data_IF_598474397186
#
_entry.id   IF_598474397186
#
_cell.length_a   1.000
_cell.length_b   1.000
_cell.length_c   1.000
_cell.angle_alpha   90.00
_cell.angle_beta   90.00
_cell.angle_gamma   90.00
#
_symmetry.space_group_name_H-M   'P 1'
#
loop_
_entity.id
_entity.type
_entity.pdbx_description
1 polymer ?
#
# COMPACT_ATOMS: atom_id res chain seq x y z
N UNK A 1 -4.31 94.77 10.17
CA UNK A 1 -4.96 93.83 11.43
C UNK A 1 -4.73 92.64 11.10
N UNK A 2 -3.67 91.54 10.81
CA UNK A 2 -3.70 90.12 10.38
C UNK A 2 -3.50 89.75 11.81
N UNK A 3 -4.94 88.97 11.84
CA UNK A 3 -5.14 87.56 12.80
C UNK A 3 -3.91 86.05 12.05
N UNK A 4 -3.01 86.00 13.08
CA UNK A 4 -2.77 84.49 12.43
C UNK A 4 -3.77 83.38 13.27
N UNK A 5 -4.30 82.88 12.71
CA UNK A 5 -4.35 81.32 12.87
C UNK A 5 -3.50 80.28 13.40
N UNK A 6 -3.40 79.83 14.38
CA UNK A 6 -2.82 78.56 14.89
C UNK A 6 -3.91 77.27 14.34
N UNK A 7 -3.37 76.51 13.65
CA UNK A 7 -4.00 75.45 13.14
C UNK A 7 -2.90 74.02 13.97
N UNK A 8 -4.06 73.90 14.64
CA UNK A 8 -3.40 72.42 15.68
C UNK A 8 -3.56 70.97 15.37
N UNK A 9 -2.44 70.33 15.05
CA UNK A 9 -2.64 69.46 14.25
C UNK A 9 -2.20 67.95 15.01
N UNK A 10 -3.67 67.63 15.08
CA UNK A 10 -3.50 65.74 16.16
C UNK A 10 -2.27 64.87 15.76
N UNK A 11 -1.25 64.55 16.48
CA UNK A 11 -0.09 63.49 16.38
C UNK A 11 -1.26 62.03 16.34
N UNK A 12 -1.65 61.17 15.12
CA UNK A 12 -2.29 60.10 15.26
C UNK A 12 -0.92 59.33 15.72
N UNK A 13 -0.84 58.59 16.81
CA UNK A 13 -0.02 57.28 17.39
C UNK A 13 -0.63 56.41 16.43
N UNK A 14 0.08 55.98 15.61
CA UNK A 14 -0.10 54.47 14.45
C UNK A 14 0.54 53.69 15.48
N UNK A 15 -0.26 52.86 16.60
CA UNK A 15 0.21 51.92 17.50
C UNK A 15 0.71 49.98 16.30
N UNK A 16 1.70 49.98 16.02
CA UNK A 16 1.81 48.51 15.28
C UNK A 16 1.63 47.67 15.99
N UNK A 17 0.60 47.11 16.10
CA UNK A 17 0.29 45.76 17.00
C UNK A 17 1.96 44.72 15.91
N UNK A 18 2.59 44.34 16.27
CA UNK A 18 3.21 43.35 15.97
C UNK A 18 2.47 41.60 16.41
N UNK A 19 1.73 41.55 15.77
CA UNK A 19 1.32 39.79 15.54
C UNK A 19 2.62 39.06 15.24
N UNK A 20 3.52 38.37 16.58
CA UNK A 20 4.23 37.14 16.51
C UNK A 20 3.30 36.54 16.15
N UNK A 21 3.49 36.26 14.48
CA UNK A 21 3.56 34.70 14.01
C UNK A 21 4.22 33.25 14.24
N UNK A 22 3.87 32.73 15.57
CA UNK A 22 4.60 31.94 15.92
C UNK A 22 4.17 30.67 14.43
N UNK A 23 5.44 30.12 14.55
CA UNK A 23 5.18 28.90 13.64
C UNK A 23 4.53 27.84 14.14
N UNK A 24 3.73 27.39 13.69
CA UNK A 24 3.00 26.28 14.43
C UNK A 24 3.90 25.08 13.44
N UNK A 25 4.31 24.52 14.60
CA UNK A 25 5.89 23.39 14.12
C UNK A 25 4.01 22.39 14.73
N UNK A 26 4.28 21.75 13.25
CA UNK A 26 3.40 20.44 12.80
C UNK A 26 4.05 19.80 13.45
N UNK A 27 3.80 19.18 14.77
CA UNK A 27 4.76 17.92 14.83
C UNK A 27 4.25 16.44 13.94
N UNK A 28 5.62 16.61 13.12
CA UNK A 28 5.51 14.86 11.92
C UNK A 28 4.90 13.67 13.09
N UNK A 29 3.49 13.31 12.74
CA UNK A 29 3.12 12.16 13.26
C UNK A 29 4.02 11.21 12.48
N UNK A 30 5.13 10.81 13.81
CA UNK A 30 6.00 9.56 13.06
C UNK A 30 5.32 8.49 12.74
N UNK A 31 4.67 7.76 11.93
CA UNK A 31 4.31 6.54 11.57
C UNK A 31 4.80 5.41 12.61
N UNK A 32 4.48 4.54 13.49
CA UNK A 32 5.24 3.50 14.13
C UNK A 32 4.57 1.88 13.27
N UNK A 33 5.58 1.25 13.72
CA UNK A 33 5.24 -0.11 13.25
C UNK A 33 4.38 -1.02 14.20
N UNK A 34 2.76 -1.27 13.34
CA UNK A 34 2.24 -1.76 14.34
C UNK A 34 1.59 -3.05 13.56
N UNK A 35 2.63 -3.72 13.00
CA UNK A 35 2.41 -5.40 12.25
C UNK A 35 3.96 -5.47 11.39
N UNK A 36 3.39 -6.70 11.48
CA UNK A 36 4.17 -7.36 9.72
C UNK A 36 3.69 -8.38 9.20
N UNK A 37 3.67 -8.76 7.97
CA UNK A 37 3.18 -9.88 7.28
C UNK A 37 4.27 -10.14 6.27
N UNK A 38 4.35 -11.86 6.63
CA UNK A 38 5.30 -12.50 5.76
C UNK A 38 4.58 -13.74 5.22
N UNK A 39 4.92 -13.99 4.03
CA UNK A 39 4.57 -14.92 3.12
C UNK A 39 5.69 -15.67 2.10
N UNK A 40 5.55 -16.53 2.07
CA UNK A 40 6.11 -17.46 0.87
C UNK A 40 5.74 -18.95 0.17
N UNK A 41 6.00 -19.57 -0.68
CA UNK A 41 5.76 -20.73 -0.93
C UNK A 41 4.97 -20.90 -2.26
N UNK A 42 4.43 -21.93 -2.29
CA UNK A 42 3.22 -22.55 -3.93
C UNK A 42 1.86 -22.40 -3.38
N UNK A 43 1.45 -21.98 -4.51
CA UNK A 43 -0.08 -22.07 -4.25
C UNK A 43 -0.60 -22.81 -5.46
N UNK A 44 -2.11 -23.29 -4.89
CA UNK A 44 -3.03 -23.78 -6.11
C UNK A 44 -4.19 -22.15 -6.46
N UNK A 45 -4.22 -22.37 -7.56
CA UNK A 45 -5.25 -20.89 -8.00
C UNK A 45 -7.01 -21.55 -8.43
N UNK A 46 -7.50 -21.33 -7.03
CA UNK A 46 -8.68 -21.88 -6.62
C UNK A 46 -9.35 -21.03 -8.22
N UNK A 47 -9.35 -19.81 -8.25
CA UNK A 47 -10.02 -18.75 -8.98
C UNK A 47 -9.68 -17.85 -9.53
N UNK A 48 -10.50 -16.61 -10.15
CA UNK A 48 -9.68 -15.40 -10.80
C UNK A 48 -9.25 -16.34 -11.95
N UNK A 49 -9.16 -14.46 -12.67
CA UNK A 49 -8.91 -14.38 -14.18
C UNK A 49 -7.53 -15.55 -14.76
N UNK A 50 -6.63 -15.38 -13.94
CA UNK A 50 -5.44 -16.09 -14.36
C UNK A 50 -5.84 -18.01 -13.91
N UNK A 51 -6.54 -18.09 -13.78
CA UNK A 51 -6.54 -19.53 -13.36
C UNK A 51 -6.97 -20.43 -14.43
N UNK A 52 -5.88 -21.10 -14.50
CA UNK A 52 -5.81 -22.37 -15.53
C UNK A 52 -5.94 -23.39 -15.58
N UNK A 53 -5.81 -24.56 -16.18
CA UNK A 53 -5.43 -26.27 -15.72
C UNK A 53 -5.09 -26.82 -15.02
N UNK A 54 -4.02 -25.91 -14.65
CA UNK A 54 -2.84 -26.65 -13.63
C UNK A 54 -2.74 -25.41 -12.48
N UNK A 55 -2.79 -24.09 -12.95
CA UNK A 55 -3.26 -22.86 -11.43
C UNK A 55 -2.10 -23.16 -10.60
N UNK A 56 -1.02 -23.13 -10.83
CA UNK A 56 0.32 -23.06 -9.69
C UNK A 56 1.02 -21.80 -10.10
N UNK A 57 0.77 -21.18 -8.64
CA UNK A 57 1.90 -20.37 -8.49
C UNK A 57 3.21 -20.24 -7.21
N UNK A 58 4.57 -19.20 -7.53
CA UNK A 58 5.27 -19.55 -6.44
C UNK A 58 5.14 -17.84 -6.41
N UNK A 59 5.16 -17.90 -4.70
CA UNK A 59 4.99 -16.63 -4.56
C UNK A 59 5.87 -16.25 -3.43
N UNK A 60 6.22 -14.91 -3.05
CA UNK A 60 7.16 -14.88 -1.60
C UNK A 60 6.18 -12.80 -1.81
N UNK A 61 6.21 -12.83 -0.06
CA UNK A 61 6.05 -11.39 0.31
C UNK A 61 6.38 -10.77 1.34
N UNK A 62 6.67 -9.98 1.67
CA UNK A 62 6.87 -9.41 2.86
C UNK A 62 6.48 -7.65 2.95
N UNK A 63 5.68 -7.76 4.39
CA UNK A 63 5.91 -5.92 4.76
C UNK A 63 5.62 -5.69 6.02
N UNK A 64 6.27 -4.40 6.07
CA UNK A 64 6.17 -3.70 7.59
C UNK A 64 5.08 -3.17 7.66
N UNK A 65 4.10 -2.83 8.36
CA UNK A 65 3.17 -1.89 8.41
C UNK A 65 2.77 -0.82 9.40
N UNK A 66 2.68 -0.02 8.64
CA UNK A 66 2.93 1.88 9.67
C UNK A 66 1.41 1.85 10.09
N UNK A 67 1.08 2.68 11.13
CA UNK A 67 -0.35 3.28 11.78
C UNK A 67 -1.18 4.25 10.94
N UNK A 68 -0.24 4.63 9.99
CA UNK A 68 -1.03 6.09 9.12
C UNK A 68 -1.40 5.21 8.05
N UNK A 69 -1.53 3.82 7.61
CA UNK A 69 -2.03 3.37 6.75
C UNK A 69 -0.67 2.76 5.58
N UNK A 70 0.67 3.48 5.65
CA UNK A 70 1.48 3.19 5.25
C UNK A 70 1.84 2.02 5.15
N UNK A 71 2.63 1.14 4.36
CA UNK A 71 3.80 0.19 4.20
C UNK A 71 4.63 -0.09 3.28
N UNK A 72 5.84 -1.06 4.03
CA UNK A 72 7.02 -1.22 3.39
C UNK A 72 7.43 -2.47 2.88
N UNK A 73 7.52 -2.83 1.90
CA UNK A 73 8.21 -4.49 1.33
C UNK A 73 7.93 -4.69 0.23
N UNK A 74 7.85 -5.96 0.04
CA UNK A 74 7.88 -6.48 -1.43
C UNK A 74 6.94 -7.44 -2.06
N UNK A 75 6.07 -7.53 -3.12
CA UNK A 75 5.74 -8.75 -3.62
C UNK A 75 6.44 -9.40 -4.81
N UNK A 76 6.14 -10.65 -5.13
CA UNK A 76 6.59 -11.46 -5.96
C UNK A 76 5.28 -12.40 -6.48
N UNK A 77 5.39 -12.60 -7.70
CA UNK A 77 4.29 -14.27 -8.14
C UNK A 77 4.37 -14.40 -9.23
N UNK A 78 4.92 -15.89 -9.13
CA UNK A 78 5.03 -16.22 -10.76
C UNK A 78 4.19 -17.26 -11.02
N UNK A 79 3.17 -16.79 -12.25
CA UNK A 79 2.09 -17.68 -12.22
C UNK A 79 3.26 -18.74 -13.33
N UNK A 80 2.71 -20.02 -13.53
CA UNK A 80 3.66 -20.54 -13.97
C UNK A 80 3.27 -21.18 -15.62
N UNK A 81 3.44 -21.65 -17.04
CA UNK A 81 3.47 -22.01 -17.71
C UNK A 81 2.59 -23.27 -18.04
N UNK A 82 0.99 -22.90 -18.45
CA UNK A 82 0.32 -23.83 -18.57
C UNK A 82 -1.44 -23.25 -17.79
N UNK A 83 -1.15 -22.24 -17.26
CA UNK A 83 -1.92 -21.09 -16.76
C UNK A 83 -2.50 -20.13 -17.89
N UNK A 84 -3.58 -19.46 -17.88
CA UNK A 84 -4.37 -18.92 -18.77
C UNK A 84 -3.24 -17.28 -18.83
N UNK A 85 -3.05 -16.89 -17.97
CA UNK A 85 -2.04 -15.62 -18.35
C UNK A 85 -0.29 -15.67 -17.73
N UNK A 86 0.28 -16.54 -18.08
CA UNK A 86 1.68 -17.13 -17.54
C UNK A 86 2.43 -16.06 -16.88
N UNK A 87 3.08 -15.39 -15.70
CA UNK A 87 3.91 -14.25 -16.17
C UNK A 87 4.24 -13.85 -14.88
N UNK A 88 5.10 -13.10 -14.86
CA UNK A 88 5.43 -12.83 -13.16
C UNK A 88 5.09 -11.33 -12.85
N UNK A 89 4.43 -11.09 -11.84
CA UNK A 89 4.04 -9.76 -11.21
C UNK A 89 4.57 -9.70 -9.89
N UNK A 90 5.71 -8.29 -9.35
CA UNK A 90 6.17 -8.24 -8.61
C UNK A 90 6.27 -6.89 -8.49
N UNK A 91 6.43 -6.34 -7.01
CA UNK A 91 6.75 -4.39 -6.90
C UNK A 91 6.58 -4.23 -5.03
N UNK A 92 6.70 -2.95 -4.90
CA UNK A 92 6.86 -2.36 -3.59
C UNK A 92 5.58 -2.10 -3.04
N UNK A 93 5.50 -2.92 -1.95
CA UNK A 93 4.11 -2.31 -1.23
C UNK A 93 4.31 -0.90 -0.34
N UNK A 94 3.05 -0.01 -0.93
CA UNK A 94 3.18 1.45 -0.40
C UNK A 94 2.55 1.48 0.65
N UNK A 95 0.99 0.59 0.25
CA UNK A 95 -0.17 1.08 1.69
C UNK A 95 -0.89 -0.16 2.01
N UNK A 96 -0.99 -0.17 3.46
CA UNK A 96 -2.08 -1.43 3.91
C UNK A 96 -3.26 -1.09 4.47
N UNK A 97 -4.60 -1.82 4.45
CA UNK A 97 -5.83 -1.78 4.79
C UNK A 97 -6.08 -2.92 5.70
N UNK A 98 -7.15 -2.66 6.52
CA UNK A 98 -7.41 -3.92 7.32
C UNK A 98 -9.05 -3.76 6.97
N UNK A 99 -9.54 -4.99 6.38
CA UNK A 99 -11.03 -4.93 6.68
C UNK A 99 -11.49 -5.62 7.50
N UNK A 100 -13.28 -5.43 7.53
CA UNK A 100 -13.95 -5.43 8.94
C UNK A 100 -14.36 -7.21 8.44
N UNK A 101 -13.81 -7.82 7.70
CA UNK A 101 -13.82 -9.42 8.27
C UNK A 101 -12.37 -9.90 8.56
N UNK A 102 -11.48 -8.90 8.68
CA UNK A 102 -10.40 -9.00 9.72
C UNK A 102 -8.92 -9.70 8.25
N UNK A 103 -9.67 -9.34 6.88
CA UNK A 103 -8.50 -9.45 6.08
C UNK A 103 -7.71 -8.50 5.60
N UNK A 104 -6.52 -8.42 4.98
CA UNK A 104 -5.71 -7.45 5.35
C UNK A 104 -5.21 -7.12 4.19
N UNK A 105 -5.48 -5.90 3.17
CA UNK A 105 -5.16 -5.46 1.82
C UNK A 105 -3.98 -4.89 1.93
N UNK A 106 -2.42 -5.60 1.01
CA UNK A 106 -1.29 -4.73 0.59
C UNK A 106 -1.37 -4.04 -0.50
N UNK A 107 -1.67 -2.65 -0.67
CA UNK A 107 -1.27 -1.94 -1.99
C UNK A 107 0.50 -2.17 -2.56
N UNK A 108 -0.03 -2.52 -3.83
CA UNK A 108 1.51 -2.62 -4.73
C UNK A 108 1.81 -1.70 -5.82
N UNK A 109 2.63 -1.42 -6.08
CA UNK A 109 3.33 -0.27 -7.36
C UNK A 109 4.40 -1.37 -7.83
N UNK A 110 4.44 -1.98 -9.29
CA UNK A 110 5.16 -2.79 -9.75
C UNK A 110 5.16 -3.03 -11.36
N UNK A 111 5.60 -3.91 -11.52
CA UNK A 111 5.61 -4.42 -13.06
C UNK A 111 4.95 -5.97 -12.81
N UNK A 112 4.14 -6.24 -14.40
CA UNK A 112 4.10 -7.43 -15.02
C UNK A 112 5.09 -7.67 -16.08
N UNK A 113 5.89 -8.95 -16.39
CA UNK A 113 6.48 -9.57 -17.28
C UNK A 113 5.50 -10.84 -17.69
N UNK A 114 4.90 -10.71 -18.89
CA UNK A 114 4.18 -12.09 -19.10
C UNK A 114 5.05 -13.52 -20.00
N UNK A 115 4.40 -14.34 -19.64
CA UNK A 115 5.51 -15.42 -20.40
C UNK A 115 5.24 -16.65 -21.59
N UNK A 116 6.09 -16.68 -22.45
CA UNK A 116 7.36 -16.28 -22.99
C UNK A 116 7.77 -14.53 -23.52
N UNK A 117 8.68 -14.03 -22.21
CA UNK A 117 9.44 -13.36 -22.96
C UNK A 117 8.73 -11.88 -23.14
N UNK A 118 7.33 -11.46 -22.10
CA UNK A 118 7.30 -10.18 -22.20
C UNK A 118 7.92 -9.18 -21.73
N UNK A 119 7.73 -7.92 -22.49
CA UNK A 119 8.75 -6.49 -21.97
C UNK A 119 7.81 -6.08 -20.54
N UNK A 120 8.62 -5.77 -19.22
CA UNK A 120 7.99 -5.51 -18.18
C UNK A 120 7.05 -4.45 -18.34
N UNK A 121 5.85 -4.28 -18.08
CA UNK A 121 4.57 -3.24 -17.86
C UNK A 121 4.90 -3.02 -16.67
N UNK A 122 4.31 -1.39 -16.18
CA UNK A 122 3.96 -1.13 -14.91
C UNK A 122 2.57 -1.27 -14.66
N UNK A 123 2.60 -1.79 -13.23
CA UNK A 123 1.39 -2.25 -13.27
C UNK A 123 0.93 -1.73 -11.15
N UNK A 124 -0.13 -1.13 -10.96
CA UNK A 124 -0.59 -1.40 -9.70
C UNK A 124 -1.62 -2.47 -8.88
N UNK A 125 -1.05 -3.34 -7.90
CA UNK A 125 -2.51 -4.35 -7.87
C UNK A 125 -2.65 -4.11 -6.32
N UNK A 126 -3.31 -5.06 -5.59
CA UNK A 126 -4.18 -5.29 -4.08
C UNK A 126 -3.61 -6.97 -4.28
N UNK A 127 -2.96 -6.97 -3.17
CA UNK A 127 -2.92 -8.30 -2.40
C UNK A 127 -3.84 -8.70 -1.43
N UNK A 128 -4.33 -9.07 -0.89
CA UNK A 128 -5.33 -9.48 0.06
C UNK A 128 -4.70 -11.04 0.67
N UNK A 129 -4.99 -10.51 2.08
CA UNK A 129 -4.49 -12.10 2.73
C UNK A 129 -5.70 -12.41 3.05
N UNK A 130 -5.81 -13.41 2.70
CA UNK A 130 -7.38 -14.05 3.29
C UNK A 130 -7.21 -15.13 4.05
N UNK A 131 -6.78 -15.85 4.69
CA UNK A 131 -6.49 -16.36 5.27
C UNK A 131 -4.79 -16.77 6.03
N UNK A 132 -4.41 -16.11 7.57
CA UNK A 132 -2.70 -16.61 7.44
C UNK A 132 -2.74 -18.14 7.58
N UNK A 133 -1.84 -18.79 7.74
CA UNK A 133 -1.59 -20.38 7.78
C UNK A 133 -0.60 -21.21 6.53
N UNK A 134 -0.43 -22.18 6.98
CA UNK A 134 0.62 -22.96 6.47
C UNK A 134 -0.36 -23.62 5.11
N UNK A 135 0.20 -24.40 4.16
CA UNK A 135 -0.44 -25.78 3.41
C UNK A 135 -1.84 -26.16 3.68
N UNK A 136 -2.82 -26.09 2.71
CA UNK A 136 -3.90 -26.18 3.19
C UNK A 136 -4.78 -25.11 3.65
N UNK A 137 -4.18 -24.28 4.23
CA UNK A 137 -5.11 -23.12 5.09
C UNK A 137 -4.53 -21.98 4.73
N UNK A 138 -3.58 -21.90 4.49
CA UNK A 138 -3.37 -20.08 4.22
C UNK A 138 -3.84 -19.87 3.02
N UNK A 139 -4.14 -18.56 2.47
CA UNK A 139 -4.80 -18.06 1.83
C UNK A 139 -4.63 -16.55 1.19
N UNK A 140 -4.28 -16.11 -0.22
CA UNK A 140 -4.35 -14.87 -0.63
C UNK A 140 -4.98 -14.59 -1.84
N UNK A 141 -5.41 -13.42 -2.49
CA UNK A 141 -6.09 -13.44 -3.66
C UNK A 141 -4.98 -11.90 -4.28
N UNK A 142 -5.16 -11.74 -5.76
CA UNK A 142 -3.88 -10.84 -5.93
C UNK A 142 -5.31 -9.83 -7.00
N UNK A 143 -5.65 -8.80 -7.09
CA UNK A 143 -6.47 -7.96 -7.92
C UNK A 143 -5.75 -7.04 -8.18
N UNK A 144 -6.18 -6.71 -9.78
CA UNK A 144 -5.92 -5.42 -10.93
C UNK A 144 -7.14 -4.14 -11.03
N UNK A 145 -7.06 -3.42 -10.60
CA UNK A 145 -8.49 -2.24 -10.41
C UNK A 145 -9.49 -3.10 -9.44
N UNK A 146 -10.66 -3.45 -10.33
CA UNK A 146 -11.60 -4.00 -9.67
C UNK A 146 -11.64 -5.68 -10.44
N UNK A 147 -10.57 -6.11 -11.16
CA UNK A 147 -10.46 -7.58 -11.06
C UNK A 147 -9.88 -8.26 -10.66
N UNK A 148 -10.25 -9.43 -9.99
CA UNK A 148 -9.78 -10.58 -9.12
C UNK A 148 -8.97 -11.16 -10.30
N UNK A 149 -7.73 -11.60 -10.17
CA UNK A 149 -6.53 -12.06 -11.10
C UNK A 149 -6.61 -13.58 -10.38
N UNK A 150 -6.06 -13.66 -9.56
CA UNK A 150 -6.15 -14.73 -8.84
C UNK A 150 -6.93 -15.35 -7.39
N UNK A 151 -7.10 -16.59 -7.26
CA UNK A 151 -7.21 -16.39 -5.83
C UNK A 151 -6.65 -18.14 -5.29
N UNK A 152 -5.86 -18.03 -4.41
CA UNK A 152 -4.83 -18.87 -3.60
C UNK A 152 -5.33 -19.50 -2.61
N UNK A 153 -4.64 -20.59 -2.69
CA UNK A 153 -4.60 -21.70 -1.54
C UNK A 153 -3.59 -22.31 -1.50
N UNK A 154 -2.54 -21.65 -0.16
CA UNK A 154 -1.33 -22.59 0.08
C UNK A 154 -1.25 -24.21 -0.41
N UNK A 155 0.07 -24.75 -1.03
CA UNK A 155 -0.20 -25.77 -1.32
C UNK A 155 1.32 -26.50 -0.26
N UNK A 156 2.82 -25.03 -0.08
CA UNK A 156 3.26 -25.11 0.45
C UNK A 156 4.05 -24.40 1.32
N UNK A 157 4.61 -23.83 2.29
CA UNK A 157 5.29 -22.10 2.56
C UNK A 157 4.13 -21.94 4.03
N UNK A 158 3.78 -21.13 3.78
CA UNK A 158 3.01 -20.31 5.30
C UNK A 158 2.72 -18.99 4.58
N UNK A 159 2.43 -18.14 5.48
CA UNK A 159 1.41 -16.78 5.52
C UNK A 159 1.68 -16.48 7.17
N UNK A 160 2.23 -15.53 7.60
CA UNK A 160 2.01 -15.37 9.00
C UNK A 160 1.81 -13.97 9.11
N UNK A 161 1.27 -13.42 9.90
CA UNK A 161 0.89 -12.11 10.23
C UNK A 161 0.71 -11.89 11.86
N UNK A 162 1.79 -10.47 12.09
CA UNK A 162 1.98 -10.28 13.57
C UNK A 162 1.78 -9.15 13.70
N UNK A 163 0.47 -8.62 14.25
CA UNK A 163 -0.16 -7.50 14.79
C UNK A 163 0.29 -6.99 16.15
N UNK A 164 0.89 -5.78 16.71
CA UNK A 164 0.79 -4.99 17.54
C UNK A 164 -0.53 -4.31 18.56
#
# INVERSE_FOLDING_TARGET
MIKKLLSLVPAISLAVAMLASHPLVAAANTATVVGTINGGGTAFMTGGLAAGMKGISSFGFHATLYSDGTASGHVDCVDQMGDSLPGNIFGAVTNWSRNADGTINLQVTGKFVGIPGGHPGPITFTVTITRPGGAGVGGWTLSVGNATFCIELLISGQIVERLN
#
